data_IF_049291302331
#
_entry.id   IF_049291302331
#
_cell.length_a   1.000
_cell.length_b   1.000
_cell.length_c   1.000
_cell.angle_alpha   90.00
_cell.angle_beta   90.00
_cell.angle_gamma   90.00
#
_symmetry.space_group_name_H-M   'P 1'
#
loop_
_entity.id
_entity.type
_entity.pdbx_description
1 polymer ?
#
# COMPACT_ATOMS: atom_id res chain seq x y z
N UNK A 1 12.73 -55.30 -58.40
CA UNK A 1 11.15 -54.58 -57.93
C UNK A 1 11.75 -54.22 -56.24
N UNK A 2 12.50 -54.05 -55.70
CA UNK A 2 12.41 -53.48 -54.31
C UNK A 2 13.15 -52.21 -53.59
N UNK A 3 12.92 -51.31 -54.46
CA UNK A 3 14.13 -49.51 -54.08
C UNK A 3 12.47 -49.17 -53.35
N UNK A 4 10.96 -49.02 -53.71
CA UNK A 4 10.43 -48.43 -53.21
C UNK A 4 9.65 -48.47 -51.64
N UNK A 5 9.89 -50.23 -51.41
CA UNK A 5 9.55 -50.22 -49.96
C UNK A 5 10.04 -50.21 -48.51
N UNK A 6 11.15 -50.77 -49.26
CA UNK A 6 12.29 -50.08 -47.65
C UNK A 6 12.21 -48.73 -47.57
N UNK A 7 12.11 -47.44 -48.37
CA UNK A 7 12.06 -45.95 -48.57
C UNK A 7 10.65 -45.82 -47.93
N UNK A 8 9.60 -46.54 -47.87
CA UNK A 8 8.23 -46.26 -46.91
C UNK A 8 8.62 -47.08 -45.17
N UNK A 9 9.17 -47.92 -45.51
CA UNK A 9 10.00 -48.49 -44.22
C UNK A 9 10.68 -47.68 -43.32
N UNK A 10 11.78 -46.90 -43.87
CA UNK A 10 12.74 -46.21 -43.09
C UNK A 10 11.82 -45.16 -42.95
N UNK A 11 11.35 -43.99 -43.16
CA UNK A 11 10.33 -43.16 -42.81
C UNK A 11 9.20 -43.18 -41.54
N UNK A 12 8.60 -44.52 -41.62
CA UNK A 12 7.79 -45.33 -40.67
C UNK A 12 8.37 -45.23 -39.64
N UNK A 13 9.67 -46.21 -39.46
CA UNK A 13 10.55 -46.49 -38.47
C UNK A 13 10.83 -44.97 -37.95
N UNK A 14 11.27 -43.76 -38.85
CA UNK A 14 11.72 -42.91 -38.36
C UNK A 14 10.41 -41.90 -37.43
N UNK A 15 9.51 -42.02 -38.44
CA UNK A 15 8.40 -41.33 -37.87
C UNK A 15 7.80 -41.91 -36.52
N UNK A 16 8.31 -43.23 -36.12
CA UNK A 16 7.97 -44.12 -34.78
C UNK A 16 9.32 -43.94 -33.68
N UNK A 17 10.36 -43.40 -34.42
CA UNK A 17 11.79 -42.85 -33.42
C UNK A 17 11.37 -41.76 -32.96
N UNK A 18 10.95 -40.52 -33.57
CA UNK A 18 10.45 -39.35 -33.20
C UNK A 18 9.03 -39.27 -32.24
N UNK A 19 8.11 -39.78 -32.75
CA UNK A 19 6.98 -40.18 -31.77
C UNK A 19 7.44 -40.76 -30.45
N UNK A 20 8.44 -41.77 -30.49
CA UNK A 20 8.92 -42.31 -29.25
C UNK A 20 9.67 -41.28 -28.44
N UNK A 21 10.48 -40.64 -29.57
CA UNK A 21 11.47 -39.75 -28.71
C UNK A 21 10.52 -38.55 -27.96
N UNK A 22 9.36 -37.82 -28.90
CA UNK A 22 8.44 -36.94 -28.21
C UNK A 22 8.17 -37.77 -26.70
N UNK A 23 7.45 -39.06 -27.12
CA UNK A 23 6.73 -39.64 -25.88
C UNK A 23 7.35 -40.00 -24.80
N UNK A 24 8.93 -40.20 -24.72
CA UNK A 24 9.84 -39.92 -23.56
C UNK A 24 9.92 -38.80 -23.21
N UNK A 25 10.28 -37.43 -24.14
CA UNK A 25 10.32 -36.36 -23.95
C UNK A 25 8.86 -36.31 -22.71
N UNK A 26 8.07 -36.70 -23.02
CA UNK A 26 6.66 -36.34 -22.51
C UNK A 26 6.70 -37.25 -21.24
N UNK A 27 6.68 -38.38 -21.36
CA UNK A 27 6.91 -39.15 -20.17
C UNK A 27 7.49 -38.59 -18.90
N UNK A 28 9.33 -38.74 -19.21
CA UNK A 28 10.19 -38.03 -18.60
C UNK A 28 9.98 -36.76 -17.93
N UNK A 29 8.93 -36.00 -18.68
CA UNK A 29 8.03 -34.69 -17.91
C UNK A 29 7.12 -35.50 -16.76
N UNK A 30 6.62 -36.92 -17.22
CA UNK A 30 5.80 -37.30 -15.77
C UNK A 30 6.77 -37.79 -14.64
N UNK A 31 8.17 -37.30 -14.88
CA UNK A 31 9.35 -37.46 -13.43
C UNK A 31 8.45 -36.44 -12.36
N UNK A 32 7.13 -37.09 -11.43
CA UNK A 32 7.14 -36.52 -9.79
C UNK A 32 7.92 -34.81 -9.84
N UNK A 33 7.11 -34.43 -10.06
CA UNK A 33 6.45 -33.02 -10.02
C UNK A 33 5.39 -32.98 -9.03
N UNK A 34 5.55 -33.36 -8.18
CA UNK A 34 4.75 -32.46 -6.86
C UNK A 34 4.96 -31.44 -6.94
N UNK A 35 5.18 -30.73 -7.82
CA UNK A 35 4.23 -29.32 -8.03
C UNK A 35 2.82 -29.79 -8.02
N UNK A 36 2.43 -30.40 -6.56
CA UNK A 36 1.40 -29.46 -5.96
C UNK A 36 1.88 -28.09 -5.94
N UNK A 37 1.61 -27.19 -7.08
CA UNK A 37 1.19 -25.70 -7.17
C UNK A 37 0.62 -25.62 -5.71
N UNK A 38 0.97 -25.63 -4.72
CA UNK A 38 0.85 -25.16 -3.46
C UNK A 38 -0.72 -24.01 -4.23
N UNK A 39 -1.67 -24.21 -3.71
CA UNK A 39 -2.80 -23.68 -4.11
C UNK A 39 -2.28 -22.30 -4.18
N UNK A 40 -1.91 -21.67 -5.06
CA UNK A 40 -1.63 -20.21 -5.48
C UNK A 40 -1.35 -19.24 -4.01
N UNK A 41 -1.23 -19.15 -2.62
CA UNK A 41 -1.43 -18.80 -1.78
C UNK A 41 -1.61 -17.66 -1.84
N UNK A 42 -2.87 -17.48 -2.21
CA UNK A 42 -3.43 -15.72 -2.55
C UNK A 42 -3.52 -15.21 -1.16
N UNK A 43 -2.51 -15.08 -0.31
CA UNK A 43 -2.96 -14.26 0.75
C UNK A 43 -2.36 -12.78 0.37
N UNK A 44 -3.52 -12.46 -0.80
CA UNK A 44 -3.38 -10.73 -0.88
C UNK A 44 -3.80 -10.03 0.66
N UNK A 45 -3.11 -9.24 0.88
CA UNK A 45 -3.20 -8.26 2.04
C UNK A 45 -3.78 -6.56 1.39
N UNK A 46 -4.71 -6.05 2.06
CA UNK A 46 -4.72 -4.97 1.67
C UNK A 46 -4.53 -3.95 2.75
N UNK A 47 -2.79 -3.21 3.03
CA UNK A 47 -2.53 -2.89 4.23
C UNK A 47 -3.20 -1.28 4.09
N UNK A 48 -3.21 -0.69 5.32
CA UNK A 48 -3.31 1.14 5.22
C UNK A 48 -2.91 1.62 4.10
N UNK A 49 -4.71 2.10 3.47
CA UNK A 49 -4.08 3.16 2.19
C UNK A 49 -3.13 4.21 2.57
N UNK A 50 -2.27 4.59 1.54
CA UNK A 50 -1.61 5.64 0.95
C UNK A 50 -2.41 6.60 0.58
N UNK A 51 -2.41 7.44 1.25
CA UNK A 51 -3.47 9.36 0.60
C UNK A 51 -2.30 9.35 -0.30
N UNK A 52 -2.30 9.48 -1.33
CA UNK A 52 -1.47 9.68 -2.30
C UNK A 52 -1.84 11.02 -2.93
N UNK A 53 -1.78 12.03 -1.62
CA UNK A 53 -2.79 13.63 -1.90
C UNK A 53 -1.26 14.15 -2.16
N UNK A 54 -0.97 15.53 -3.43
CA UNK A 54 -0.23 16.02 -3.26
C UNK A 54 -0.82 16.90 -1.92
N UNK A 55 0.33 17.00 -1.39
CA UNK A 55 0.33 17.20 0.51
C UNK A 55 -0.71 18.04 0.57
N UNK A 56 -1.64 17.92 1.31
CA UNK A 56 -2.84 18.95 1.84
C UNK A 56 -2.03 19.44 2.33
N UNK A 57 -2.41 21.03 2.48
CA UNK A 57 -1.66 21.82 3.93
C UNK A 57 -2.78 22.50 4.83
N UNK A 58 -2.08 21.98 5.87
CA UNK A 58 -2.56 22.18 7.51
C UNK A 58 -1.50 23.82 7.76
N UNK A 59 -2.77 24.84 7.72
CA UNK A 59 -2.48 26.52 8.46
C UNK A 59 -2.45 26.35 10.14
N UNK A 60 -1.09 26.76 10.69
CA UNK A 60 -1.45 27.41 11.76
C UNK A 60 -1.28 28.80 11.99
N UNK A 61 -2.63 29.57 12.31
CA UNK A 61 -2.90 30.95 12.75
C UNK A 61 -2.68 31.32 14.21
N UNK A 62 -1.35 31.82 14.19
CA UNK A 62 -1.05 32.62 15.70
C UNK A 62 -2.23 33.75 16.58
N UNK A 63 -2.39 34.69 15.00
CA UNK A 63 -3.18 35.93 15.27
C UNK A 63 -4.12 35.84 15.78
N UNK A 64 -5.41 34.43 15.26
CA UNK A 64 -6.48 33.60 15.82
C UNK A 64 -6.11 33.38 16.49
N UNK A 65 -5.31 33.72 17.77
CA UNK A 65 -5.21 32.83 19.30
C UNK A 65 -4.66 31.41 18.67
N UNK A 66 -4.04 31.01 18.08
CA UNK A 66 -3.45 29.84 17.66
C UNK A 66 -4.19 28.67 17.09
N UNK A 67 -5.38 29.15 16.17
CA UNK A 67 -6.15 27.98 15.73
C UNK A 67 -5.42 27.07 14.40
N UNK A 68 -5.90 25.56 14.12
CA UNK A 68 -5.42 25.07 12.82
C UNK A 68 -7.04 25.35 12.07
N UNK A 69 -6.20 25.37 10.22
CA UNK A 69 -7.11 25.41 9.58
C UNK A 69 -6.74 24.57 8.48
N UNK A 70 -7.30 23.51 8.41
CA UNK A 70 -7.54 22.25 7.09
C UNK A 70 -7.94 23.09 5.22
N UNK A 71 -6.58 23.43 4.89
CA UNK A 71 -7.32 24.10 3.47
C UNK A 71 -7.93 22.76 2.46
N UNK A 72 -8.57 23.85 1.58
CA UNK A 72 -9.37 23.10 0.98
C UNK A 72 -10.06 21.41 1.55
N UNK A 73 -10.81 21.51 2.70
CA UNK A 73 -11.24 20.81 3.40
C UNK A 73 -12.37 20.00 2.60
N UNK A 74 -13.17 20.63 1.17
CA UNK A 74 -13.84 20.50 0.42
C UNK A 74 -13.21 19.22 0.07
N UNK A 75 -12.22 18.89 -0.52
CA UNK A 75 -11.15 18.11 -0.96
C UNK A 75 -11.24 16.58 0.07
N UNK A 76 -11.60 17.28 0.99
CA UNK A 76 -11.25 15.53 2.37
C UNK A 76 -12.69 15.49 2.30
N UNK A 77 -14.03 16.48 1.70
CA UNK A 77 -15.54 15.86 2.00
C UNK A 77 -15.90 14.91 0.78
N UNK A 78 -14.97 14.84 0.13
CA UNK A 78 -15.28 13.87 -1.55
C UNK A 78 -14.49 12.84 -1.15
N UNK A 79 -15.53 11.37 -1.91
CA UNK A 79 -14.82 9.99 -1.81
C UNK A 79 -13.83 9.62 -3.00
N UNK A 80 -13.04 9.01 -2.49
CA UNK A 80 -11.06 9.11 -3.40
C UNK A 80 -11.51 7.41 -3.85
N UNK A 81 -10.87 7.57 -5.04
CA UNK A 81 -11.15 6.30 -5.76
C UNK A 81 -9.93 5.61 -5.09
N UNK A 82 -9.76 4.70 -4.97
CA UNK A 82 -8.85 3.67 -4.17
C UNK A 82 -8.73 2.44 -5.25
N UNK A 83 -9.46 1.97 -6.04
CA UNK A 83 -9.67 0.73 -6.61
C UNK A 83 -8.66 0.49 -7.59
N UNK A 84 -8.03 1.76 -8.21
CA UNK A 84 -6.74 1.45 -9.33
C UNK A 84 -5.50 0.80 -9.04
N UNK A 85 -5.56 1.16 -7.87
CA UNK A 85 -4.29 0.77 -6.78
C UNK A 85 -4.33 -0.65 -6.26
N UNK A 86 -5.84 -0.80 -5.53
CA UNK A 86 -5.40 -1.94 -4.34
C UNK A 86 -7.07 -2.77 -4.85
N UNK A 87 -7.85 -2.55 -5.50
CA UNK A 87 -9.07 -3.47 -5.41
C UNK A 87 -8.82 -5.30 -5.71
N UNK A 88 -9.34 -5.40 -5.09
CA UNK A 88 -9.50 -7.10 -4.48
C UNK A 88 -10.17 -7.89 -6.01
N UNK A 89 -11.40 -7.18 -6.88
CA UNK A 89 -11.43 -7.50 -7.98
C UNK A 89 -10.07 -6.91 -8.53
N UNK A 90 -9.25 -7.32 -9.59
CA UNK A 90 -8.56 -6.81 -10.54
C UNK A 90 -9.52 -6.16 -11.79
N UNK A 91 -10.45 -7.19 -11.87
CA UNK A 91 -11.44 -6.59 -12.82
C UNK A 91 -12.38 -5.83 -12.78
N UNK A 92 -12.34 -5.06 -12.19
CA UNK A 92 -13.06 -4.02 -11.45
C UNK A 92 -12.44 -3.27 -10.84
N UNK A 93 -11.85 -2.19 -10.81
CA UNK A 93 -10.99 -1.49 -9.79
C UNK A 93 -11.18 -0.50 -10.00
N UNK A 94 -12.28 0.03 -10.19
CA UNK A 94 -13.26 1.56 -10.36
C UNK A 94 -14.22 2.04 -9.59
N UNK A 95 -14.74 0.50 -8.67
CA UNK A 95 -15.57 0.30 -7.76
C UNK A 95 -15.36 0.84 -6.20
N UNK A 96 -14.18 1.23 -6.26
CA UNK A 96 -13.53 1.02 -4.83
C UNK A 96 -13.43 2.71 -4.13
N UNK A 97 -14.72 3.67 -3.53
CA UNK A 97 -14.05 4.42 -2.94
C UNK A 97 -14.27 5.30 -1.45
N UNK A 98 -13.10 6.03 -0.79
CA UNK A 98 -13.27 5.50 0.63
C UNK A 98 -13.22 7.25 0.68
N UNK A 99 -13.93 8.01 1.97
CA UNK A 99 -13.80 9.66 2.10
C UNK A 99 -13.68 9.49 3.25
N UNK A 100 -12.42 9.93 3.58
CA UNK A 100 -11.69 9.52 4.96
C UNK A 100 -12.32 10.86 5.89
N UNK A 101 -12.52 10.72 7.10
CA UNK A 101 -12.91 11.57 8.07
C UNK A 101 -11.03 12.05 8.59
N UNK A 102 -11.79 13.78 8.75
CA UNK A 102 -10.40 14.50 9.33
C UNK A 102 -10.97 15.54 10.02
N UNK A 103 -10.35 15.51 11.00
CA UNK A 103 -10.46 16.63 12.25
C UNK A 103 -9.22 17.27 12.67
N UNK A 104 -9.29 18.65 13.10
CA UNK A 104 -8.20 18.75 14.08
C UNK A 104 -8.82 19.64 14.68
N UNK A 105 -8.50 19.23 16.16
CA UNK A 105 -8.92 19.72 17.63
C UNK A 105 -8.13 19.98 18.52
N UNK A 106 -7.72 21.15 19.28
CA UNK A 106 -6.29 21.81 19.26
C UNK A 106 -5.41 21.97 18.54
N UNK A 107 -4.03 20.74 19.58
CA UNK A 107 -2.93 20.52 18.28
C UNK A 107 -2.90 19.07 17.79
N UNK A 108 -4.31 18.60 17.83
CA UNK A 108 -4.58 17.23 17.99
C UNK A 108 -5.14 16.61 16.57
N UNK A 109 -4.37 16.52 15.31
CA UNK A 109 -4.75 15.48 14.17
C UNK A 109 -5.66 14.09 14.37
N UNK A 110 -6.94 14.32 14.35
CA UNK A 110 -7.58 13.22 13.80
C UNK A 110 -7.69 12.59 12.47
N UNK A 111 -8.04 11.22 11.89
CA UNK A 111 -7.69 10.60 10.70
C UNK A 111 -8.25 9.42 10.64
N UNK A 112 -9.66 9.15 9.63
CA UNK A 112 -10.08 7.53 9.73
C UNK A 112 -9.18 6.96 8.61
N UNK A 113 -8.44 5.69 9.02
CA UNK A 113 -7.56 4.79 8.27
C UNK A 113 -8.27 3.67 8.03
N UNK A 114 -9.37 3.55 6.65
CA UNK A 114 -9.15 2.27 6.16
C UNK A 114 -8.08 1.20 6.29
N UNK A 115 -8.64 0.25 6.92
CA UNK A 115 -7.65 -1.50 6.66
C UNK A 115 -8.94 -2.41 6.04
N UNK A 116 -8.07 -2.98 5.23
CA UNK A 116 -9.03 -4.04 5.01
C UNK A 116 -8.22 -5.47 4.83
N UNK A 117 -9.05 -6.97 5.49
CA UNK A 117 -8.60 -7.82 5.52
C UNK A 117 -8.56 -8.54 3.61
N UNK A 118 -8.11 -8.52 3.33
CA UNK A 118 -7.71 -9.60 2.18
C UNK A 118 -7.08 -11.25 2.18
N UNK A 119 -6.83 -11.36 3.30
CA UNK A 119 -6.60 -12.79 3.62
C UNK A 119 -8.03 -13.24 3.30
N UNK A 120 -7.70 -14.51 2.92
CA UNK A 120 -8.56 -15.43 2.62
C UNK A 120 -9.41 -15.71 3.81
N UNK A 121 -9.09 -15.60 5.16
CA UNK A 121 -9.94 -15.97 5.92
C UNK A 121 -10.21 -15.14 7.46
N UNK A 122 -10.89 -15.24 8.46
CA UNK A 122 -10.90 -14.21 9.43
C UNK A 122 -10.13 -13.36 10.04
N UNK A 123 -9.55 -12.51 10.29
CA UNK A 123 -8.98 -11.90 11.46
C UNK A 123 -9.49 -11.31 12.64
N UNK A 124 -8.50 -12.60 13.87
CA UNK A 124 -9.53 -12.48 15.04
C UNK A 124 -8.45 -10.99 15.78
N UNK A 125 -6.85 -11.24 15.75
CA UNK A 125 -6.41 -9.46 16.12
C UNK A 125 -5.53 -9.23 14.88
N UNK A 126 -4.97 -8.30 14.82
CA UNK A 126 -3.30 -7.58 14.19
C UNK A 126 -3.18 -6.15 14.94
N UNK A 127 -1.91 -6.56 14.83
CA UNK A 127 -1.24 -5.12 15.97
C UNK A 127 -0.58 -4.30 14.14
N UNK A 128 -1.15 -3.07 14.24
CA UNK A 128 -0.16 -2.09 13.27
C UNK A 128 0.91 -1.41 13.91
N UNK A 129 1.62 -0.89 13.31
CA UNK A 129 2.44 -0.24 13.39
C UNK A 129 2.77 1.22 12.75
N UNK A 130 1.82 2.08 13.83
CA UNK A 130 1.78 2.79 13.35
C UNK A 130 3.41 4.53 13.82
N UNK A 131 3.88 4.62 12.74
CA UNK A 131 4.99 5.81 12.65
C UNK A 131 4.40 7.16 11.97
N UNK A 132 4.52 8.40 13.24
CA UNK A 132 4.24 9.43 12.56
C UNK A 132 5.47 10.34 12.97
N UNK A 133 5.75 10.99 12.01
CA UNK A 133 6.89 12.18 11.83
C UNK A 133 6.97 13.43 11.08
N UNK A 134 7.64 14.76 12.04
CA UNK A 134 7.54 15.73 11.31
C UNK A 134 8.86 16.30 10.72
N UNK A 135 9.36 16.99 9.57
CA UNK A 135 10.31 17.24 9.22
C UNK A 135 10.18 18.44 8.92
N UNK A 136 11.49 19.42 8.84
CA UNK A 136 11.25 20.86 8.51
C UNK A 136 11.16 20.43 6.78
N UNK A 137 10.90 21.26 5.53
CA UNK A 137 10.87 21.67 4.28
C UNK A 137 12.04 22.77 4.03
N UNK A 138 12.40 22.52 2.50
CA UNK A 138 12.76 23.56 2.34
C UNK A 138 12.01 24.58 1.48
N UNK A 139 11.73 25.48 1.60
CA UNK A 139 10.80 26.74 0.92
C UNK A 139 11.15 26.16 -0.50
N UNK A 140 12.06 26.48 -0.82
CA UNK A 140 12.35 26.74 -2.56
C UNK A 140 12.50 25.23 -3.02
N UNK A 141 12.52 24.15 -2.51
CA UNK A 141 12.02 22.80 -2.90
C UNK A 141 11.41 21.90 -2.56
N UNK A 142 10.70 22.31 -1.72
CA UNK A 142 9.65 21.52 -1.02
C UNK A 142 10.15 20.34 -0.35
N UNK A 143 11.43 19.92 -0.58
CA UNK A 143 12.19 18.79 0.10
C UNK A 143 12.84 18.98 1.50
N UNK A 144 12.69 18.08 2.31
CA UNK A 144 13.21 17.52 4.08
C UNK A 144 14.47 18.61 4.07
N UNK A 145 14.52 19.57 5.11
CA UNK A 145 16.30 19.86 5.03
C UNK A 145 16.63 19.41 6.43
N UNK A 146 17.50 19.40 6.90
CA UNK A 146 18.01 19.22 8.26
C UNK A 146 17.50 17.43 8.40
N UNK A 147 17.26 17.23 9.93
CA UNK A 147 16.92 16.16 10.35
C UNK A 147 15.25 15.84 10.40
N UNK A 148 15.34 14.75 11.58
CA UNK A 148 13.82 14.51 11.84
C UNK A 148 12.87 15.71 12.97
N UNK A 149 12.15 16.43 13.03
CA UNK A 149 11.78 17.45 14.33
C UNK A 149 11.18 16.23 15.51
N UNK A 150 10.69 15.80 15.11
CA UNK A 150 9.73 14.92 15.92
C UNK A 150 9.61 13.14 15.24
N UNK A 151 9.53 12.31 16.15
CA UNK A 151 8.93 10.75 15.72
C UNK A 151 8.44 10.24 16.68
N UNK A 152 7.59 9.49 16.84
CA UNK A 152 6.40 9.08 17.24
C UNK A 152 6.29 7.46 16.77
N UNK A 153 6.25 6.10 17.42
CA UNK A 153 5.94 4.58 16.88
C UNK A 153 4.84 4.85 17.74
N UNK A 154 3.41 4.06 17.14
CA UNK A 154 2.46 3.58 18.06
C UNK A 154 2.13 2.66 17.69
N UNK A 155 1.89 1.06 18.48
CA UNK A 155 1.06 0.48 17.94
C UNK A 155 -0.87 0.62 17.96
N UNK A 156 -1.10 -0.12 16.99
CA UNK A 156 -2.59 0.13 16.55
C UNK A 156 -3.08 -1.23 16.51
N UNK A 157 -4.17 -1.72 17.38
CA UNK A 157 -4.58 -2.92 17.54
C UNK A 157 -5.90 -2.62 16.71
N UNK A 158 -6.16 -4.16 15.65
CA UNK A 158 -7.58 -3.91 14.79
C UNK A 158 -8.27 -5.40 15.36
N UNK A 159 -9.27 -5.73 16.04
CA UNK A 159 -10.10 -6.89 15.98
C UNK A 159 -11.20 -7.39 15.41
N UNK A 160 -11.22 -8.78 14.92
CA UNK A 160 -12.50 -9.47 14.36
C UNK A 160 -12.92 -8.58 12.74
N UNK A 161 -11.60 -8.66 12.21
CA UNK A 161 -11.83 -8.44 10.45
C UNK A 161 -11.92 -9.50 10.12
N UNK A 162 -13.17 -9.38 9.41
CA UNK A 162 -13.89 -11.24 8.70
C UNK A 162 -12.69 -10.86 6.98
N UNK A 163 -12.50 -12.10 6.80
CA UNK A 163 -11.80 -12.77 5.24
C UNK A 163 -12.56 -11.31 4.10
N UNK A 164 -12.25 -10.57 3.48
CA UNK A 164 -12.46 -9.45 2.29
C UNK A 164 -13.43 -9.14 2.85
N UNK A 165 -13.25 -7.95 4.09
CA UNK A 165 -14.16 -7.07 4.55
C UNK A 165 -12.83 -5.89 5.39
N UNK A 166 -13.49 -4.82 5.39
CA UNK A 166 -12.66 -3.62 5.80
C UNK A 166 -13.13 -3.21 7.22
N UNK A 167 -12.56 -2.41 7.94
CA UNK A 167 -12.65 -1.77 9.04
C UNK A 167 -12.13 0.03 8.73
N UNK A 168 -12.89 0.86 9.99
CA UNK A 168 -12.36 1.82 9.74
C UNK A 168 -11.41 2.06 11.49
N UNK A 169 -10.34 2.70 11.18
CA UNK A 169 -9.49 2.92 12.24
C UNK A 169 -9.26 4.48 12.55
N UNK A 170 -9.61 5.34 13.83
CA UNK A 170 -9.31 6.45 14.00
C UNK A 170 -8.04 6.73 14.68
N UNK A 171 -7.17 7.11 13.95
CA UNK A 171 -5.80 7.48 14.69
C UNK A 171 -5.46 9.50 15.11
N UNK A 172 -4.96 9.50 16.12
CA UNK A 172 -4.62 10.86 16.83
C UNK A 172 -3.00 10.99 16.53
N UNK A 173 -2.34 11.95 16.02
CA UNK A 173 -1.67 12.65 15.28
C UNK A 173 -1.51 13.71 16.07
N UNK A 174 0.05 14.41 17.09
CA UNK A 174 0.26 15.60 17.45
C UNK A 174 0.54 16.35 16.53
N UNK A 175 0.29 17.87 16.04
CA UNK A 175 0.74 18.93 15.14
C UNK A 175 1.69 19.78 16.13
N UNK A 176 2.45 19.68 16.08
CA UNK A 176 4.18 20.48 15.88
C UNK A 176 3.93 22.51 15.42
N UNK A 177 3.51 23.07 16.16
CA UNK A 177 3.45 24.57 15.91
C UNK A 177 4.44 24.62 14.83
N UNK A 178 3.94 24.91 13.52
CA UNK A 178 5.26 25.63 13.07
C UNK A 178 5.70 27.09 13.27
N UNK A 179 6.74 27.84 13.40
CA UNK A 179 6.50 29.07 13.19
C UNK A 179 5.99 30.06 12.49
N UNK A 180 6.06 31.43 12.20
CA UNK A 180 5.03 32.53 11.69
C UNK A 180 5.13 32.10 9.76
N UNK A 181 6.71 31.64 9.55
CA UNK A 181 7.16 31.69 8.71
C UNK A 181 7.66 30.17 7.79
N UNK A 182 7.49 29.42 9.11
CA UNK A 182 8.05 27.73 8.98
C UNK A 182 7.21 27.18 7.99
N UNK A 183 7.85 26.02 7.41
CA UNK A 183 7.01 25.01 6.58
C UNK A 183 7.58 23.90 7.31
N UNK A 184 6.66 22.53 7.44
CA UNK A 184 6.64 21.53 7.70
C UNK A 184 6.12 19.95 6.90
N UNK A 185 6.74 18.98 6.95
CA UNK A 185 5.57 18.00 6.20
C UNK A 185 5.90 16.80 7.78
N UNK A 186 4.70 16.61 8.06
CA UNK A 186 4.07 15.88 8.34
C UNK A 186 3.64 14.31 7.93
N UNK A 187 4.44 13.31 8.31
CA UNK A 187 4.54 11.89 7.59
C UNK A 187 3.56 10.76 8.81
N UNK A 188 2.48 10.26 8.41
CA UNK A 188 1.84 9.36 9.34
C UNK A 188 1.77 8.16 7.98
N UNK A 189 2.29 7.34 8.76
CA UNK A 189 2.55 5.80 8.26
C UNK A 189 2.05 4.79 9.20
N UNK A 190 1.31 3.82 8.69
CA UNK A 190 0.85 2.66 8.72
C UNK A 190 1.75 1.94 8.11
N UNK A 191 1.95 1.02 9.06
CA UNK A 191 2.25 -0.74 8.77
C UNK A 191 2.28 -1.69 8.85
N UNK A 192 1.41 -2.87 8.26
CA UNK A 192 0.75 -3.87 8.76
C UNK A 192 1.69 -4.65 9.28
N UNK A 193 1.65 -5.69 10.14
CA UNK A 193 2.27 -6.80 11.12
C UNK A 193 3.00 -7.73 10.00
N UNK A 194 3.80 -8.61 10.04
CA UNK A 194 4.38 -9.68 9.47
C UNK A 194 3.44 -10.88 10.13
N UNK A 195 2.50 -11.32 11.08
CA UNK A 195 1.93 -11.83 11.57
C UNK A 195 0.55 -11.52 12.35
N UNK A 196 -0.44 -12.06 12.50
CA UNK A 196 -1.96 -11.44 12.88
C UNK A 196 -2.31 -13.11 13.40
N UNK A 197 -3.36 -12.48 14.22
CA UNK A 197 -3.95 -13.76 14.91
C UNK A 197 -5.47 -13.96 14.05
N UNK A 198 -5.34 -15.54 13.72
CA UNK A 198 -6.58 -15.82 12.60
C UNK A 198 -7.30 -16.29 14.06
N UNK A 199 -8.16 -17.09 13.78
CA UNK A 199 -9.53 -18.14 14.33
C UNK A 199 -8.83 -19.24 14.82
N UNK A 200 -9.37 -19.42 16.33
CA UNK A 200 -8.83 -20.00 17.37
C UNK A 200 -7.18 -20.11 17.59
N UNK A 201 -6.85 -18.43 17.77
CA UNK A 201 -5.64 -17.88 17.85
C UNK A 201 -4.22 -18.80 17.09
N UNK A 202 -4.64 -18.95 16.34
CA UNK A 202 -3.70 -18.89 15.23
C UNK A 202 -2.87 -18.24 14.35
N UNK A 203 -1.36 -18.60 14.20
CA UNK A 203 -1.11 -16.97 14.32
C UNK A 203 -0.78 -17.62 12.60
N UNK A 204 -0.61 -16.60 12.03
CA UNK A 204 -0.77 -16.79 10.61
C UNK A 204 0.21 -15.65 10.11
N UNK A 205 1.49 -16.39 9.48
CA UNK A 205 2.38 -15.27 8.48
C UNK A 205 2.25 -14.71 7.13
N UNK A 206 2.48 -13.47 7.30
CA UNK A 206 2.31 -13.07 5.64
C UNK A 206 3.58 -12.75 4.92
N UNK A 207 3.90 -13.31 3.77
CA UNK A 207 4.89 -12.76 3.17
C UNK A 207 4.53 -12.38 1.92
N UNK A 208 5.68 -11.34 1.81
CA UNK A 208 5.18 -10.13 0.60
C UNK A 208 6.34 -10.49 -0.35
N UNK A 209 5.89 -11.15 -2.05
CA UNK A 209 7.35 -11.55 -2.96
C UNK A 209 7.64 -10.53 -3.18
N UNK A 210 7.26 -9.46 -2.28
CA UNK A 210 8.30 -7.87 -3.15
C UNK A 210 9.15 -7.69 -2.09
N UNK A 211 8.83 -7.98 -1.10
CA UNK A 211 10.29 -7.80 -0.31
C UNK A 211 10.12 -6.94 0.87
N UNK A 212 8.93 -6.01 0.92
CA UNK A 212 8.35 -5.52 1.69
C UNK A 212 6.93 -5.86 2.65
N UNK A 213 6.90 -5.17 3.73
CA UNK A 213 5.75 -4.77 4.76
C UNK A 213 4.81 -4.55 3.98
N UNK A 214 3.41 -4.57 3.24
CA UNK A 214 2.54 -3.66 2.68
C UNK A 214 2.29 -2.60 3.93
N UNK A 215 2.33 -1.13 3.15
CA UNK A 215 2.16 -0.07 4.37
C UNK A 215 1.48 0.81 3.40
N UNK A 216 0.72 1.93 3.74
CA UNK A 216 0.41 3.05 3.51
C UNK A 216 0.65 4.24 4.83
N UNK A 217 0.72 5.00 3.65
CA UNK A 217 1.07 6.79 4.44
C UNK A 217 0.01 7.61 3.98
N UNK A 218 0.04 8.70 4.70
CA UNK A 218 -0.84 10.28 4.40
C UNK A 218 0.43 11.63 5.14
N UNK A 219 0.26 12.12 4.10
CA UNK A 219 1.16 13.38 4.41
C UNK A 219 0.51 14.56 3.96
N UNK A 220 0.78 15.42 4.90
CA UNK A 220 0.33 16.92 5.57
C UNK A 220 1.59 17.86 5.30
N UNK A 221 1.12 19.25 4.79
CA UNK A 221 2.11 20.60 4.98
C UNK A 221 2.04 21.27 6.21
N UNK A 222 2.42 21.27 7.03
CA UNK A 222 2.00 22.19 8.34
C UNK A 222 2.75 23.87 7.55
N UNK A 223 2.12 24.62 7.92
CA UNK A 223 2.34 26.02 7.79
C UNK A 223 2.31 27.05 8.86
N UNK A 224 3.22 27.91 8.38
CA UNK A 224 2.75 29.20 9.55
C UNK A 224 1.97 30.13 8.53
N UNK A 225 1.42 30.50 8.97
CA UNK A 225 0.50 31.59 8.19
C UNK A 225 1.10 31.95 7.13
N UNK A 226 2.56 33.08 7.47
CA UNK A 226 2.57 34.38 6.51
C UNK A 226 4.30 33.26 6.30
N UNK A 227 3.72 31.90 6.04
CA UNK A 227 4.96 30.59 5.24
C UNK A 227 4.78 30.79 3.92
N UNK A 228 5.56 30.84 2.80
CA UNK A 228 5.55 30.89 1.56
C UNK A 228 4.88 29.76 0.97
N UNK A 229 4.38 29.94 -0.17
CA UNK A 229 3.65 29.11 -1.01
C UNK A 229 5.19 28.20 -1.59
N UNK A 230 5.23 26.40 -1.50
CA UNK A 230 5.97 25.76 -2.04
C UNK A 230 6.25 25.86 -3.00
N UNK A 231 7.66 26.12 -3.84
CA UNK A 231 7.75 26.25 -5.19
C UNK A 231 7.44 25.15 -5.89
N UNK A 232 6.96 25.34 -7.08
CA UNK A 232 6.23 24.45 -7.84
C UNK A 232 7.65 23.42 -8.29
N UNK A 233 7.63 22.19 -8.05
CA UNK A 233 8.87 21.16 -8.49
C UNK A 233 9.79 21.72 -10.08
N UNK A 234 10.95 22.07 -10.19
CA UNK A 234 11.54 22.69 -11.31
C UNK A 234 10.47 21.38 -12.09
N UNK A 235 10.27 21.80 -13.54
CA UNK A 235 9.46 21.18 -14.43
C UNK A 235 10.68 20.71 -15.53
N UNK A 236 10.65 18.84 -14.60
CA UNK A 236 11.93 18.73 -16.01
C UNK A 236 11.63 18.76 -17.26
N UNK A 237 12.04 19.48 -18.00
CA UNK A 237 11.55 19.44 -19.42
C UNK A 237 12.88 18.64 -20.16
N UNK A 238 12.06 17.37 -20.10
CA UNK A 238 12.53 15.75 -21.15
C UNK A 238 13.89 16.98 -22.21
N UNK A 239 14.84 16.66 -22.28
CA UNK A 239 14.60 16.82 -23.98
C UNK A 239 15.17 15.53 -24.84
#
# INVERSE_FOLDING_TARGET
>A
MHSKVWIWVALIATIILIISANYFIVSEFNLKSNHVQEPLKIDRWIMPFGLDYKSSVIIYDEDKGGSWHIQDEDKWSRAINIGDRYSPNMSHPEDMWYTPDITVEGNNLSIDFLVWNTAGKDCESAILNMTVWTQNLNETTGYPEGGTVSFITKEVRIDNISAGKSDEVRIVAELLKPEKEEIRRLTIKMRAPYTFTGKNSTSCTYYSNHGGLPSGDVKFILKGKDAPELGSAPTIRGR
#
